data_IF_424927690792
#
_entry.id   IF_424927690792
#
_cell.length_a   1.000
_cell.length_b   1.000
_cell.length_c   1.000
_cell.angle_alpha   90.00
_cell.angle_beta   90.00
_cell.angle_gamma   90.00
#
_symmetry.space_group_name_H-M   'P 1'
#
loop_
_entity.id
_entity.type
_entity.pdbx_description
1 polymer ?
#
# COMPACT_ATOMS: atom_id res chain seq x y z
N UNK A 1 33.06 8.93 13.56
CA UNK A 1 32.30 8.32 12.33
C UNK A 1 31.35 8.35 12.36
N UNK A 2 30.74 8.94 11.72
CA UNK A 2 29.18 8.98 11.47
C UNK A 2 28.93 7.77 10.16
N UNK A 3 28.03 6.74 10.49
CA UNK A 3 28.08 5.67 9.45
C UNK A 3 26.55 6.57 8.75
N UNK A 4 27.48 6.82 7.27
CA UNK A 4 26.16 7.18 6.03
C UNK A 4 25.32 5.77 5.73
N UNK A 5 23.90 5.75 6.24
CA UNK A 5 22.70 4.56 6.16
C UNK A 5 22.65 5.68 4.62
N UNK A 6 23.06 5.43 3.55
CA UNK A 6 22.33 6.26 2.15
C UNK A 6 20.91 4.72 2.09
N UNK A 7 19.74 5.18 2.89
CA UNK A 7 18.65 4.50 2.46
C UNK A 7 18.05 4.38 0.46
N UNK A 8 18.28 3.11 0.24
CA UNK A 8 17.38 3.32 -1.12
C UNK A 8 16.57 4.34 -1.43
N UNK A 9 16.63 4.96 -2.28
CA UNK A 9 16.04 6.40 -2.84
C UNK A 9 14.98 5.46 -3.45
N UNK A 10 13.84 5.89 -3.24
CA UNK A 10 12.56 5.36 -3.35
C UNK A 10 11.72 5.86 -4.12
N UNK A 11 12.29 5.72 -5.46
CA UNK A 11 11.48 5.97 -6.97
C UNK A 11 10.36 7.19 -6.58
N UNK A 12 10.99 8.12 -6.80
CA UNK A 12 10.38 9.48 -6.43
C UNK A 12 10.00 10.02 -7.97
N UNK A 13 9.27 9.34 -8.69
CA UNK A 13 9.05 8.88 -10.13
C UNK A 13 7.58 8.64 -10.30
N UNK A 14 6.98 8.72 -9.41
CA UNK A 14 5.60 8.62 -10.35
C UNK A 14 4.77 10.26 -9.90
N UNK A 15 4.25 11.09 -11.27
CA UNK A 15 3.89 12.25 -11.51
C UNK A 15 2.73 12.48 -10.42
N UNK A 16 2.30 13.62 -10.44
CA UNK A 16 1.59 14.18 -9.44
C UNK A 16 0.00 14.02 -9.31
N UNK A 17 -0.17 12.43 -9.72
CA UNK A 17 -1.60 11.85 -9.97
C UNK A 17 -1.66 11.00 -8.83
N UNK A 18 -2.10 11.46 -7.19
CA UNK A 18 -2.23 10.85 -6.26
C UNK A 18 -1.77 9.24 -5.85
N UNK A 19 -0.40 8.72 -6.05
CA UNK A 19 -0.17 7.98 -5.37
C UNK A 19 -0.45 7.80 -3.87
N UNK A 20 -0.97 6.34 -3.58
CA UNK A 20 -1.39 5.70 -1.84
C UNK A 20 0.43 6.02 -1.92
N UNK A 21 -0.30 6.10 0.00
CA UNK A 21 1.40 5.97 0.48
C UNK A 21 1.43 4.68 0.87
N UNK A 22 3.13 4.58 1.14
CA UNK A 22 3.82 3.43 1.21
C UNK A 22 3.57 1.93 1.71
N UNK A 23 3.12 1.05 1.05
CA UNK A 23 2.64 -0.20 1.93
C UNK A 23 2.37 -0.46 3.45
N UNK A 24 3.81 0.05 3.11
CA UNK A 24 4.58 -0.42 5.47
C UNK A 24 3.30 0.48 5.53
N UNK A 25 3.08 1.61 5.65
CA UNK A 25 2.14 2.36 6.41
C UNK A 25 0.89 1.68 6.44
N UNK A 26 -0.01 1.78 6.06
CA UNK A 26 -1.46 1.29 6.13
C UNK A 26 -1.48 0.22 6.06
N UNK A 27 -0.94 -1.33 5.56
CA UNK A 27 -1.27 -2.49 5.61
C UNK A 27 -1.70 -3.35 6.52
N UNK A 28 -0.43 -2.96 7.84
CA UNK A 28 -0.77 -3.26 9.07
C UNK A 28 -1.85 -3.16 9.81
N UNK A 29 -2.33 -1.69 9.70
CA UNK A 29 -3.69 -0.84 10.16
C UNK A 29 -4.79 -1.39 9.27
N UNK A 30 -4.68 -1.50 8.71
CA UNK A 30 -5.65 -2.13 8.04
C UNK A 30 -6.71 -3.07 7.86
N UNK A 31 -8.01 -3.50 8.10
CA UNK A 31 -9.02 -4.32 8.74
C UNK A 31 -8.65 -5.77 8.11
N UNK A 32 -8.94 -6.77 8.95
CA UNK A 32 -8.33 -7.98 8.01
C UNK A 32 -9.65 -8.35 7.05
N UNK A 33 -10.54 -8.04 7.12
CA UNK A 33 -11.19 -8.01 6.19
C UNK A 33 -10.80 -7.47 4.47
N UNK A 34 -10.60 -6.19 4.82
CA UNK A 34 -10.03 -5.29 4.35
C UNK A 34 -8.73 -5.71 3.33
N UNK A 35 -7.92 -6.44 4.14
CA UNK A 35 -6.82 -6.94 3.77
C UNK A 35 -7.10 -8.40 3.04
N UNK A 36 -7.79 -9.30 3.27
CA UNK A 36 -8.43 -10.34 2.45
C UNK A 36 -8.67 -10.51 1.19
N UNK A 37 -9.79 -9.10 1.13
CA UNK A 37 -9.85 -8.78 -0.60
C UNK A 37 -8.67 -8.23 -0.98
N UNK A 38 -7.59 -7.83 -0.69
CA UNK A 38 -6.42 -7.38 -1.90
C UNK A 38 -5.58 -8.95 -1.85
N UNK A 39 -5.50 -9.55 -0.91
CA UNK A 39 -4.88 -10.87 -1.09
C UNK A 39 -5.82 -11.74 -2.34
N UNK A 40 -7.04 -11.81 -1.87
CA UNK A 40 -7.74 -12.22 -2.79
C UNK A 40 -7.57 -11.96 -4.25
N UNK A 41 -7.27 -10.87 -4.87
CA UNK A 41 -6.87 -10.52 -5.81
C UNK A 41 -5.89 -9.16 -6.10
N UNK A 42 -4.44 -9.34 -5.70
CA UNK A 42 -3.80 -8.11 -5.42
C UNK A 42 -3.37 -7.68 -7.17
N UNK A 43 -3.90 -8.55 -7.86
CA UNK A 43 -3.51 -7.91 -9.29
C UNK A 43 -4.62 -6.41 -9.52
N UNK A 44 -5.41 -6.67 -8.97
CA UNK A 44 -6.91 -5.94 -9.73
C UNK A 44 -6.69 -4.74 -9.31
N UNK A 45 -7.35 -3.66 -9.23
CA UNK A 45 -7.74 -2.30 -8.96
C UNK A 45 -8.31 -2.89 -7.55
N UNK A 46 -7.82 -1.86 -6.99
CA UNK A 46 -8.43 -1.74 -4.72
C UNK A 46 -9.96 -0.85 -5.18
N UNK A 47 -10.50 -1.71 -4.58
CA UNK A 47 -11.99 -0.88 -4.53
C UNK A 47 -11.84 -0.01 -3.57
N UNK A 48 -12.99 1.11 -4.25
CA UNK A 48 -12.88 2.55 -3.75
C UNK A 48 -13.11 3.04 -2.13
N UNK A 49 -13.43 1.44 -1.46
CA UNK A 49 -13.71 1.22 -0.28
C UNK A 49 -12.56 1.21 0.40
N UNK A 50 -11.51 0.27 -0.40
CA UNK A 50 -10.36 0.11 0.42
C UNK A 50 -9.52 1.37 0.69
N UNK A 51 -9.60 2.03 -0.78
CA UNK A 51 -8.75 3.34 -0.79
C UNK A 51 -9.31 4.22 -0.03
N UNK A 52 -10.25 5.04 0.58
CA UNK A 52 -10.81 5.66 0.87
C UNK A 52 -10.50 5.21 2.43
N UNK A 53 -10.52 3.89 2.68
CA UNK A 53 -9.86 3.47 4.38
C UNK A 53 -8.31 3.95 4.30
N UNK A 54 -7.59 3.52 3.05
CA UNK A 54 -6.23 4.07 3.24
C UNK A 54 -6.39 5.46 3.41
N UNK A 55 -6.75 5.98 2.71
CA UNK A 55 -6.60 7.78 3.08
C UNK A 55 -7.11 8.12 4.54
N UNK A 56 -8.35 7.64 4.87
CA UNK A 56 -8.45 7.97 6.36
C UNK A 56 -7.64 7.18 7.71
N UNK A 57 -7.21 6.12 7.40
CA UNK A 57 -5.49 6.02 8.09
C UNK A 57 -4.56 6.30 8.38
N UNK A 58 -4.32 6.88 7.06
CA UNK A 58 -2.98 7.86 6.66
C UNK A 58 -3.49 9.38 6.77
N UNK A 59 -4.65 9.74 7.53
CA UNK A 59 -4.96 11.38 7.51
C UNK A 59 -4.87 11.99 5.91
N UNK A 60 -4.69 11.49 4.74
CA UNK A 60 -5.23 11.91 3.42
C UNK A 60 -6.41 12.75 3.60
N UNK A 61 -7.21 13.39 4.35
CA UNK A 61 -8.83 13.31 3.39
C UNK A 61 -8.84 14.48 3.26
N UNK A 62 -8.23 15.33 3.41
CA UNK A 62 -7.59 16.59 2.66
C UNK A 62 -7.29 16.45 0.99
N UNK A 63 -6.68 15.02 0.32
CA UNK A 63 -6.63 14.81 -0.68
C UNK A 63 -7.53 14.55 -1.78
N UNK A 64 -7.62 14.60 -3.14
CA UNK A 64 -8.89 14.06 -3.45
C UNK A 64 -8.54 12.85 -3.74
N UNK A 65 -9.78 11.84 -3.42
CA UNK A 65 -9.36 10.33 -4.15
C UNK A 65 -9.13 9.99 -5.27
N UNK A 66 -8.94 9.05 -5.82
CA UNK A 66 -8.64 9.09 -7.61
C UNK A 66 -9.68 8.45 -7.79
N UNK A 67 -10.43 9.06 -8.97
CA UNK A 67 -11.46 8.61 -9.56
C UNK A 67 -11.46 6.87 -10.58
N UNK A 68 -10.20 6.66 -10.78
CA UNK A 68 -9.40 5.08 -11.11
C UNK A 68 -9.10 4.40 -10.12
N UNK A 69 -9.21 3.11 -10.74
CA UNK A 69 -9.20 2.09 -9.52
C UNK A 69 -7.08 2.50 -9.73
N UNK A 70 -7.48 2.37 -8.36
CA UNK A 70 -5.88 2.24 -7.78
C UNK A 70 -5.08 0.73 -7.88
N UNK A 71 -3.83 0.63 -8.67
CA UNK A 71 -3.61 -1.22 -8.60
C UNK A 71 -2.40 -0.87 -7.51
N UNK A 72 -2.14 -2.24 -7.15
CA UNK A 72 -0.83 -2.06 -6.32
C UNK A 72 0.15 -2.62 -7.28
N UNK A 73 1.76 -1.87 -6.88
CA UNK A 73 2.71 -2.29 -8.11
C UNK A 73 3.70 -3.25 -7.70
N UNK A 74 3.78 -3.50 -8.73
CA UNK A 74 4.82 -4.61 -8.43
C UNK A 74 5.76 -4.87 -7.04
N UNK A 75 6.45 -3.46 -6.43
CA UNK A 75 6.80 -3.56 -4.86
C UNK A 75 5.94 -3.80 -3.80
N UNK A 76 4.66 -3.18 -4.47
CA UNK A 76 3.55 -3.71 -3.19
C UNK A 76 2.82 -5.08 -3.15
N UNK A 77 3.22 -5.55 -4.31
CA UNK A 77 2.73 -7.00 -4.44
C UNK A 77 3.85 -7.75 -4.35
N UNK A 78 5.23 -7.72 -3.90
CA UNK A 78 6.30 -8.69 -3.49
C UNK A 78 5.99 -8.48 -1.52
N UNK A 79 5.65 -6.98 -1.33
CA UNK A 79 5.38 -6.74 0.28
C UNK A 79 4.51 -7.89 0.91
N UNK A 80 3.71 -7.67 0.08
CA UNK A 80 2.27 -8.31 0.41
C UNK A 80 2.45 -10.39 0.15
N UNK A 81 3.13 -10.54 -0.76
CA UNK A 81 3.74 -11.50 -0.68
C UNK A 81 4.28 -12.69 0.18
N UNK A 82 5.39 -11.59 0.78
CA UNK A 82 6.24 -12.06 2.22
C UNK A 82 5.41 -12.21 2.90
N UNK A 83 4.53 -11.60 3.17
CA UNK A 83 3.41 -11.31 4.30
C UNK A 83 2.54 -12.50 4.79
N UNK A 84 2.30 -13.13 3.27
CA UNK A 84 1.20 -13.99 3.24
C UNK A 84 1.67 -15.45 3.43
N UNK A 85 2.71 -15.37 2.99
CA UNK A 85 4.27 -16.97 4.18
C UNK A 85 4.17 -16.66 4.81
N UNK A 86 4.43 -15.49 5.87
CA UNK A 86 4.78 -14.98 7.33
C UNK A 86 3.53 -15.64 8.10
N UNK A 87 2.01 -15.95 7.69
CA UNK A 87 1.01 -16.31 8.45
C UNK A 87 0.78 -17.67 8.54
N UNK A 88 1.51 -18.52 7.69
CA UNK A 88 1.35 -19.40 7.49
C UNK A 88 1.97 -20.44 8.42
N UNK A 89 3.10 -19.84 9.30
CA UNK A 89 3.58 -20.52 10.19
C UNK A 89 2.90 -20.64 11.54
N UNK A 90 2.24 -21.42 11.50
CA UNK A 90 1.69 -22.20 12.50
C UNK A 90 1.12 -23.57 12.40
#
# INVERSE_FOLDING_TARGET
MSSLLDGPEHDERSGPLAALPSIGVWWPMLEGTLQREILENPSAPLRALVVRRIYELCELDGRPLPHGGMRLGPNERAYLAGWTHATHWN
#
